data_IF_258066098077
#
_entry.id   IF_258066098077
#
_cell.length_a   1.000
_cell.length_b   1.000
_cell.length_c   1.000
_cell.angle_alpha   90.00
_cell.angle_beta   90.00
_cell.angle_gamma   90.00
#
_symmetry.space_group_name_H-M   'P 1'
#
loop_
_entity.id
_entity.type
_entity.pdbx_description
1 polymer ?
#
# COMPACT_ATOMS: atom_id res chain seq x y z
N UNK A 1 -11.45 10.84 -12.31
CA UNK A 1 -10.64 11.19 -10.61
C UNK A 1 -10.04 9.71 -10.50
N UNK A 2 -8.54 10.17 -10.39
CA UNK A 2 -7.48 9.14 -9.83
C UNK A 2 -7.50 8.72 -8.30
N UNK A 3 -7.16 7.79 -7.60
CA UNK A 3 -7.31 7.73 -5.84
C UNK A 3 -5.65 8.35 -5.87
N UNK A 4 -6.18 8.90 -4.01
CA UNK A 4 -5.66 9.44 -3.86
C UNK A 4 -3.95 8.82 -3.30
N UNK A 5 -3.90 7.55 -3.26
CA UNK A 5 -2.92 6.41 -3.39
C UNK A 5 -3.59 5.23 -3.39
N UNK A 6 -2.29 4.09 -4.28
CA UNK A 6 -2.61 2.99 -4.73
C UNK A 6 -3.26 2.38 -3.12
N UNK A 7 -4.23 1.71 -3.65
CA UNK A 7 -5.87 0.95 -2.70
C UNK A 7 -5.74 -0.51 -3.14
N UNK A 8 -5.17 -1.39 -1.89
CA UNK A 8 -5.94 -3.07 -1.84
C UNK A 8 -7.09 -3.39 -1.93
N UNK A 9 -8.06 -4.09 -2.38
CA UNK A 9 -9.09 -4.52 -2.15
C UNK A 9 -8.97 -6.12 -1.61
N UNK A 10 -9.06 -6.66 -0.64
CA UNK A 10 -8.37 -7.66 0.07
C UNK A 10 -10.05 -8.69 0.06
N UNK A 11 -11.09 -8.18 -0.33
CA UNK A 11 -12.55 -9.00 -0.11
C UNK A 11 -12.96 -8.68 -1.20
N UNK A 12 -12.20 -8.21 -2.63
CA UNK A 12 -12.62 -7.93 -4.12
C UNK A 12 -13.34 -6.73 -4.06
N UNK A 13 -13.95 -6.79 -5.22
CA UNK A 13 -15.01 -5.66 -5.61
C UNK A 13 -16.43 -6.91 -5.42
N UNK A 14 -17.28 -6.18 -5.25
CA UNK A 14 -18.42 -6.86 -5.67
C UNK A 14 -19.49 -5.76 -5.76
N UNK A 15 -21.29 -6.37 -6.03
CA UNK A 15 -22.26 -5.46 -6.33
C UNK A 15 -23.36 -6.15 -6.29
N UNK A 16 -24.41 -5.71 -5.36
CA UNK A 16 -25.49 -6.33 -5.18
C UNK A 16 -27.02 -5.12 -5.21
N UNK A 17 -27.74 -5.69 -5.51
CA UNK A 17 -29.13 -5.07 -5.96
C UNK A 17 -30.22 -5.36 -4.99
N UNK A 18 -30.45 -4.19 -4.37
CA UNK A 18 -32.14 -4.03 -3.54
C UNK A 18 -32.99 -3.76 -4.50
N UNK A 19 -33.90 -4.47 -4.97
CA UNK A 19 -35.34 -4.18 -5.49
C UNK A 19 -36.39 -3.96 -4.85
N UNK A 20 -37.84 -3.48 -5.45
CA UNK A 20 -38.77 -3.51 -4.48
C UNK A 20 -39.05 -2.52 -3.41
N UNK A 21 -38.34 -1.44 -3.80
CA UNK A 21 -38.47 -0.19 -2.76
C UNK A 21 -39.27 0.70 -2.75
N UNK A 22 -39.80 1.44 -2.32
CA UNK A 22 -40.88 2.74 -2.31
C UNK A 22 -39.48 3.68 -3.39
N UNK A 23 -40.04 4.63 -4.17
CA UNK A 23 -39.13 4.74 -4.93
C UNK A 23 -38.36 6.30 -3.92
N UNK A 24 -37.03 6.49 -3.71
CA UNK A 24 -36.27 7.21 -2.96
C UNK A 24 -36.56 7.00 -1.40
N UNK A 25 -36.67 5.47 -1.24
CA UNK A 25 -36.42 5.18 0.12
C UNK A 25 -34.89 4.90 0.73
N UNK A 26 -34.95 5.56 1.97
CA UNK A 26 -33.83 5.30 2.31
C UNK A 26 -33.73 3.65 4.03
N UNK A 27 -32.74 3.10 3.52
CA UNK A 27 -32.46 1.83 4.88
C UNK A 27 -31.26 1.83 4.80
N UNK A 28 -30.59 0.75 5.68
CA UNK A 28 -29.47 0.14 6.15
C UNK A 28 -29.31 -1.02 5.44
N UNK A 29 -27.58 -1.12 5.41
CA UNK A 29 -27.23 -2.51 4.93
C UNK A 29 -26.55 -2.82 6.05
N UNK A 30 -26.24 -4.03 6.21
CA UNK A 30 -25.19 -4.46 7.36
C UNK A 30 -24.30 -6.10 6.67
N UNK A 31 -22.98 -5.15 6.58
CA UNK A 31 -22.40 -6.46 5.93
C UNK A 31 -21.12 -6.72 6.80
N UNK A 32 -21.65 -7.92 6.95
CA UNK A 32 -20.83 -8.48 8.14
C UNK A 32 -19.14 -9.15 7.22
N UNK A 33 -18.02 -8.54 8.16
CA UNK A 33 -16.76 -9.11 7.89
C UNK A 33 -16.41 -10.41 8.13
N UNK A 34 -15.70 -11.26 7.45
CA UNK A 34 -15.09 -12.27 7.69
C UNK A 34 -13.80 -11.93 9.19
N UNK A 35 -13.91 -12.91 10.20
CA UNK A 35 -12.82 -12.44 11.10
C UNK A 35 -11.60 -12.02 10.61
N UNK A 36 -11.08 -12.37 9.16
CA UNK A 36 -9.86 -12.44 9.56
C UNK A 36 -9.83 -10.74 8.11
N UNK A 37 -10.95 -10.68 7.93
CA UNK A 37 -10.51 -8.90 7.29
C UNK A 37 -9.69 -8.03 8.52
N UNK A 38 -8.89 -6.87 7.77
CA UNK A 38 -8.15 -6.08 8.02
C UNK A 38 -8.96 -4.95 9.16
N UNK A 39 -8.19 -3.94 9.81
CA UNK A 39 -8.68 -3.42 10.88
C UNK A 39 -8.63 -1.95 10.07
N UNK A 40 -7.66 -1.79 9.07
CA UNK A 40 -7.63 -0.06 8.64
C UNK A 40 -8.63 -0.44 7.15
N UNK A 41 -9.83 -0.15 6.91
CA UNK A 41 -11.06 -0.49 5.87
C UNK A 41 -11.24 0.88 5.69
N UNK A 42 -11.67 1.28 4.48
CA UNK A 42 -12.56 2.67 4.00
C UNK A 42 -13.36 1.62 2.72
N UNK A 43 -14.28 2.36 3.09
CA UNK A 43 -15.92 1.61 1.71
C UNK A 43 -15.43 2.68 0.33
N UNK A 44 -15.56 1.89 -0.63
CA UNK A 44 -14.95 2.78 -1.55
C UNK A 44 -15.92 2.45 -2.37
N UNK A 45 -16.67 3.63 -3.39
CA UNK A 45 -17.63 2.51 -4.62
C UNK A 45 -16.85 3.31 -5.74
N UNK A 46 -16.87 2.59 -6.93
CA UNK A 46 -17.15 3.47 -8.46
C UNK A 46 -18.80 3.45 -9.20
N UNK A 47 -18.78 4.62 -8.80
CA UNK A 47 -20.21 5.27 -9.71
C UNK A 47 -20.25 6.58 -9.49
N UNK A 48 -21.25 7.00 -10.69
CA UNK A 48 -21.63 8.74 -9.89
C UNK A 48 -22.08 9.15 -8.69
N UNK A 49 -21.96 10.38 -8.39
CA UNK A 49 -22.48 11.12 -7.41
C UNK A 49 -23.85 11.89 -7.71
N UNK A 50 -24.62 12.89 -6.94
CA UNK A 50 -25.66 13.62 -7.51
C UNK A 50 -24.52 15.26 -8.14
N UNK A 51 -24.87 15.24 -9.52
CA UNK A 51 -23.76 16.72 -9.96
C UNK A 51 -23.05 16.14 -10.79
N UNK A 52 -22.40 15.34 -10.44
CA UNK A 52 -21.17 14.21 -11.29
C UNK A 52 -21.54 12.83 -12.02
N UNK A 53 -22.49 12.41 -12.23
CA UNK A 53 -22.74 11.29 -12.89
C UNK A 53 -21.89 10.54 -13.39
N UNK A 54 -20.75 10.74 -13.92
CA UNK A 54 -19.88 10.04 -14.39
C UNK A 54 -18.97 9.18 -13.27
N UNK A 55 -18.97 8.02 -13.88
CA UNK A 55 -18.28 6.96 -12.61
C UNK A 55 -17.00 7.32 -12.54
N UNK A 56 -16.97 7.46 -11.20
CA UNK A 56 -15.84 7.37 -10.72
C UNK A 56 -15.16 6.87 -8.98
N UNK A 57 -14.31 6.63 -8.95
CA UNK A 57 -13.83 6.21 -7.31
C UNK A 57 -13.88 7.60 -6.32
N UNK A 58 -14.69 6.83 -4.96
CA UNK A 58 -14.63 8.02 -3.93
C UNK A 58 -14.88 7.40 -2.81
N UNK A 59 -14.13 7.82 -1.49
CA UNK A 59 -14.48 7.11 -0.51
C UNK A 59 -16.04 7.54 -0.04
N UNK A 60 -16.60 6.23 0.15
CA UNK A 60 -18.38 6.26 0.49
C UNK A 60 -18.48 6.48 2.45
N UNK A 61 -17.89 7.78 2.86
CA UNK A 61 -18.39 7.72 4.19
C UNK A 61 -19.35 8.28 4.23
N UNK A 62 -19.93 7.70 5.70
CA UNK A 62 -20.86 8.50 5.72
C UNK A 62 -21.14 10.02 6.25
N UNK A 63 -22.12 10.40 5.16
CA UNK A 63 -21.87 12.29 5.20
C UNK A 63 -23.34 12.53 6.31
N UNK A 64 -23.90 12.07 6.82
CA UNK A 64 -24.93 12.36 7.59
C UNK A 64 -26.72 12.01 6.82
N UNK A 65 -26.76 11.94 5.38
CA UNK A 65 -27.72 11.26 4.61
C UNK A 65 -27.73 9.86 4.09
N UNK A 66 -25.96 9.54 3.44
CA UNK A 66 -25.38 8.31 2.83
C UNK A 66 -24.31 8.03 3.43
N UNK A 67 -23.73 6.73 3.44
CA UNK A 67 -22.29 6.50 3.50
C UNK A 67 -22.19 5.01 4.20
N UNK A 68 -20.80 4.99 4.67
CA UNK A 68 -20.56 3.90 5.19
C UNK A 68 -20.41 4.35 6.51
N UNK A 69 -20.99 3.26 7.34
CA UNK A 69 -19.93 3.65 9.10
C UNK A 69 -19.74 2.32 9.01
N UNK A 70 -17.86 2.22 9.41
CA UNK A 70 -16.65 1.35 9.48
C UNK A 70 -17.18 0.92 11.29
N UNK A 71 -17.18 -0.55 11.52
CA UNK A 71 -17.01 -1.74 12.62
C UNK A 71 -15.89 -2.05 12.18
N UNK A 72 -15.32 -3.08 13.42
CA UNK A 72 -14.64 -3.90 13.91
C UNK A 72 -14.56 -5.46 12.83
N UNK A 73 -16.02 -5.27 13.03
CA UNK A 73 -17.21 -7.15 12.55
C UNK A 73 -17.71 -6.45 11.36
N UNK A 74 -18.38 -5.51 11.35
CA UNK A 74 -19.41 -5.28 10.34
C UNK A 74 -19.33 -3.83 9.88
N UNK A 75 -20.36 -3.20 8.89
CA UNK A 75 -19.84 -1.95 7.98
C UNK A 75 -21.30 -1.73 7.65
N UNK A 76 -22.25 -1.06 8.22
CA UNK A 76 -23.20 -0.41 7.79
C UNK A 76 -23.39 0.71 6.63
N UNK A 77 -24.03 0.31 5.77
CA UNK A 77 -24.14 1.30 4.75
C UNK A 77 -25.34 1.53 5.05
N UNK A 78 -25.44 3.31 4.93
CA UNK A 78 -26.81 4.11 4.87
C UNK A 78 -26.68 4.26 3.07
N UNK A 79 -28.01 3.90 2.27
CA UNK A 79 -28.46 3.86 1.17
C UNK A 79 -29.68 4.76 1.25
N UNK A 80 -30.10 5.72 0.18
CA UNK A 80 -31.37 6.05 -0.31
C UNK A 80 -31.14 5.96 -2.17
N UNK A 81 -32.22 5.39 -2.48
CA UNK A 81 -32.50 5.13 -3.98
C UNK A 81 -32.88 6.47 -4.45
N UNK A 82 -31.80 6.50 -5.90
CA UNK A 82 -31.52 7.80 -6.26
C UNK A 82 -30.51 8.53 -5.65
N UNK A 83 -29.89 8.31 -4.68
CA UNK A 83 -28.56 9.31 -4.23
C UNK A 83 -27.29 8.69 -4.43
N UNK A 84 -26.35 8.79 -3.76
CA UNK A 84 -25.05 8.61 -3.75
C UNK A 84 -24.73 7.30 -3.29
N UNK A 85 -24.28 6.49 -3.73
CA UNK A 85 -24.11 4.90 -3.51
C UNK A 85 -25.05 4.13 -4.58
N UNK A 86 -26.18 4.50 -4.72
CA UNK A 86 -27.09 4.22 -6.07
C UNK A 86 -26.25 4.73 -7.28
N UNK A 87 -25.91 3.16 -7.67
CA UNK A 87 -25.10 3.56 -9.33
C UNK A 87 -25.99 4.03 -10.32
N UNK A 88 -27.11 4.35 -11.10
CA UNK A 88 -27.82 4.65 -12.07
C UNK A 88 -28.26 6.60 -11.38
N UNK A 89 -28.19 6.75 -10.04
CA UNK A 89 -28.68 7.98 -9.51
C UNK A 89 -30.14 8.52 -9.71
N UNK A 90 -31.19 7.06 -9.53
CA UNK A 90 -32.95 6.91 -9.80
C UNK A 90 -33.04 6.65 -8.97
N UNK A 91 -34.44 7.40 -8.44
CA UNK A 91 -35.07 7.17 -7.32
C UNK A 91 -36.04 6.03 -8.58
N UNK A 92 -36.16 4.77 -8.58
CA UNK A 92 -36.39 3.80 -9.33
C UNK A 92 -37.18 2.52 -8.29
N UNK A 93 -36.98 2.75 -7.51
CA UNK A 93 -36.87 1.53 -6.76
C UNK A 93 -36.11 0.76 -6.36
N UNK A 94 -35.32 0.66 -6.84
CA UNK A 94 -34.26 -0.23 -7.06
C UNK A 94 -32.74 0.48 -7.10
N UNK A 95 -31.91 -0.12 -5.94
CA UNK A 95 -30.64 0.44 -5.74
C UNK A 95 -29.40 -0.51 -6.17
N UNK A 96 -28.11 -0.18 -6.93
CA UNK A 96 -27.64 -1.00 -7.45
C UNK A 96 -26.02 -0.12 -6.64
N UNK A 97 -25.50 -0.99 -6.08
CA UNK A 97 -24.11 -0.78 -4.78
C UNK A 97 -23.36 -1.37 -5.75
N UNK A 98 -22.37 -0.93 -6.74
CA UNK A 98 -21.01 -1.33 -7.03
C UNK A 98 -19.62 -0.84 -5.59
N UNK A 99 -19.14 -1.65 -5.55
CA UNK A 99 -18.18 -1.02 -3.92
C UNK A 99 -17.38 -2.39 -3.88
N UNK A 100 -16.51 -1.25 -2.71
CA UNK A 100 -15.57 -2.62 -1.84
C UNK A 100 -14.86 -2.20 -0.57
N UNK A 101 -14.30 -3.17 0.36
CA UNK A 101 -13.54 -2.91 1.33
C UNK A 101 -12.34 -2.48 0.86
N UNK A 102 -11.67 -1.62 1.05
CA UNK A 102 -10.31 -1.42 0.71
C UNK A 102 -9.55 -0.91 2.20
N UNK A 103 -7.94 -0.79 1.52
CA UNK A 103 -7.25 -0.89 2.74
C UNK A 103 -5.82 0.26 1.90
N UNK A 104 -5.07 1.16 2.49
CA UNK A 104 -4.05 1.44 1.77
C UNK A 104 -3.22 0.59 1.58
N UNK A 105 -2.97 0.36 0.02
CA UNK A 105 -1.42 -0.39 0.00
C UNK A 105 -0.88 0.66 0.30
N UNK A 106 0.63 -0.13 1.52
CA UNK A 106 1.89 0.00 1.90
C UNK A 106 2.64 0.33 0.57
N UNK A 107 2.92 1.59 0.56
CA UNK A 107 4.07 2.13 -0.38
C UNK A 107 4.88 1.99 0.62
N UNK A 108 6.49 1.03 -0.23
CA UNK A 108 8.08 1.28 0.70
C UNK A 108 8.30 2.58 -0.18
N UNK A 109 9.39 3.33 0.21
CA UNK A 109 10.15 4.23 -0.01
C UNK A 109 11.20 3.76 -1.04
N UNK A 110 11.37 4.54 -2.25
CA UNK A 110 12.43 4.19 -3.63
C UNK A 110 13.78 4.35 -2.68
N UNK A 111 14.10 3.19 -3.45
CA UNK A 111 15.74 3.51 -2.70
C UNK A 111 16.54 4.07 -3.99
N UNK A 112 17.73 4.69 -3.63
CA UNK A 112 18.70 5.20 -3.96
C UNK A 112 19.99 5.02 -3.58
N UNK A 113 21.24 5.01 -4.48
CA UNK A 113 22.50 5.30 -3.39
C UNK A 113 22.95 4.19 -2.85
N UNK A 114 22.46 2.84 -2.74
CA UNK A 114 22.41 1.56 -2.45
C UNK A 114 24.15 1.25 -2.89
N UNK A 115 24.96 0.84 -1.77
CA UNK A 115 26.04 0.53 -1.69
C UNK A 115 26.71 -0.65 -0.95
N UNK A 116 27.47 -1.46 -1.15
CA UNK A 116 28.03 -2.36 0.18
C UNK A 116 30.18 -1.93 -0.36
N UNK A 117 30.58 -1.78 0.93
CA UNK A 117 31.56 -1.39 0.78
C UNK A 117 32.42 -1.86 1.84
N UNK A 118 33.77 -2.81 2.04
CA UNK A 118 34.85 -3.44 2.61
C UNK A 118 35.43 -2.34 3.38
N UNK A 119 34.84 -1.83 4.70
CA UNK A 119 35.59 -0.83 5.32
C UNK A 119 36.18 -1.61 6.65
N UNK A 120 37.28 -1.96 6.75
CA UNK A 120 38.25 -2.43 8.10
C UNK A 120 37.44 -3.50 8.61
N UNK A 121 37.64 -4.47 7.24
CA UNK A 121 37.35 -6.14 7.89
C UNK A 121 36.14 -6.26 8.31
N UNK A 122 35.00 -5.59 7.73
CA UNK A 122 33.53 -4.97 7.81
C UNK A 122 33.08 -5.18 6.34
N UNK A 123 31.71 -5.20 6.14
CA UNK A 123 30.73 -4.44 5.10
C UNK A 123 29.83 -3.62 5.35
N UNK A 124 29.82 -2.74 5.31
CA UNK A 124 28.95 -1.24 5.30
C UNK A 124 28.29 -1.34 4.07
N UNK A 125 26.89 -1.56 4.37
CA UNK A 125 25.75 -1.46 3.36
C UNK A 125 25.28 -0.11 4.16
N UNK A 126 25.28 0.66 2.87
CA UNK A 126 24.41 2.38 2.87
C UNK A 126 23.20 2.51 1.89
N UNK A 127 22.52 3.06 1.93
CA UNK A 127 21.65 3.62 1.15
C UNK A 127 20.31 4.86 1.71
N UNK A 128 19.93 5.69 0.87
CA UNK A 128 19.25 6.54 0.75
C UNK A 128 17.52 6.55 -0.02
N UNK A 129 16.77 7.04 0.91
CA UNK A 129 15.00 6.60 0.55
C UNK A 129 14.69 8.59 -0.15
N UNK A 130 13.85 7.92 -1.02
CA UNK A 130 13.22 9.27 -1.65
C UNK A 130 12.09 9.92 -0.26
N UNK A 131 11.72 10.64 -0.71
CA UNK A 131 10.56 11.62 0.11
C UNK A 131 9.42 10.67 -0.72
N UNK A 132 8.98 10.11 0.34
CA UNK A 132 7.51 9.04 0.59
C UNK A 132 7.34 7.73 0.53
N UNK A 133 6.57 7.26 1.90
CA UNK A 133 6.39 6.33 2.48
C UNK A 133 6.22 5.97 3.70
N UNK A 134 5.34 5.37 4.36
CA UNK A 134 5.17 4.87 5.55
C UNK A 134 6.13 3.42 5.32
N UNK A 135 7.13 3.98 6.13
CA UNK A 135 8.32 2.38 6.07
C UNK A 135 8.22 1.70 7.24
N UNK A 136 7.44 0.30 7.29
CA UNK A 136 7.98 -0.68 8.42
C UNK A 136 9.50 -0.84 8.17
N UNK A 137 10.25 -0.24 7.84
CA UNK A 137 11.56 -0.43 8.10
C UNK A 137 12.37 -1.03 6.89
N UNK A 138 13.41 -1.32 7.31
CA UNK A 138 14.34 -2.56 5.88
C UNK A 138 14.98 -3.58 6.73
N UNK A 139 15.38 -4.73 5.94
CA UNK A 139 15.86 -5.87 5.96
C UNK A 139 17.14 -5.85 5.15
N UNK A 140 18.37 -6.14 4.96
CA UNK A 140 19.33 -6.33 4.57
C UNK A 140 20.16 -8.06 4.45
N UNK A 141 19.81 -8.44 3.11
CA UNK A 141 20.08 -9.61 2.21
C UNK A 141 21.53 -9.55 1.89
N UNK A 142 22.26 -10.87 1.93
CA UNK A 142 23.58 -11.00 1.46
C UNK A 142 23.21 -12.78 0.57
N UNK A 143 24.35 -12.81 -0.45
CA UNK A 143 24.18 -13.87 -1.68
C UNK A 143 25.73 -14.23 -1.41
N UNK A 144 26.20 -14.55 -1.98
CA UNK A 144 27.61 -15.16 -2.32
C UNK A 144 28.02 -15.22 -4.29
N UNK A 145 26.93 -14.98 -4.76
CA UNK A 145 26.68 -15.21 -6.55
C UNK A 145 25.28 -13.75 -6.66
N UNK A 146 25.73 -13.49 -7.72
CA UNK A 146 24.39 -11.84 -8.04
C UNK A 146 23.45 -12.79 -7.91
N UNK A 147 22.96 -13.96 -8.49
CA UNK A 147 21.78 -14.35 -8.68
C UNK A 147 20.94 -15.04 -7.34
N UNK A 148 22.23 -15.37 -6.43
CA UNK A 148 21.50 -15.27 -4.93
C UNK A 148 22.08 -16.85 -4.92
N UNK A 149 21.87 -17.68 -4.02
CA UNK A 149 20.77 -17.71 -2.86
C UNK A 149 20.47 -16.46 -2.45
N UNK A 150 20.06 -15.40 -2.10
CA UNK A 150 19.93 -14.44 -0.49
C UNK A 150 19.60 -14.90 0.44
N UNK A 151 20.15 -14.39 1.71
CA UNK A 151 19.87 -14.72 2.62
C UNK A 151 19.33 -13.66 3.97
N UNK A 152 18.30 -13.54 4.84
CA UNK A 152 18.73 -11.90 5.83
C UNK A 152 19.67 -12.06 6.40
N UNK A 153 20.26 -11.21 6.77
CA UNK A 153 21.92 -11.34 7.52
C UNK A 153 21.69 -10.03 8.88
N UNK A 154 20.41 -8.71 8.43
CA UNK A 154 19.87 -8.22 9.80
C UNK A 154 18.77 -8.37 9.99
N UNK A 155 18.49 -7.73 11.49
CA UNK A 155 16.97 -7.92 11.78
C UNK A 155 16.41 -6.29 10.88
N UNK A 156 15.36 -6.09 11.31
CA UNK A 156 14.42 -5.42 11.25
C UNK A 156 15.23 -3.62 11.89
N UNK A 157 15.49 -2.72 10.55
CA UNK A 157 16.34 -1.67 10.46
C UNK A 157 14.81 -0.83 10.21
N UNK A 158 14.81 -0.08 11.76
CA UNK A 158 13.36 1.09 11.27
C UNK A 158 13.09 1.96 10.49
N UNK A 159 12.87 2.47 9.74
CA UNK A 159 12.59 3.50 9.13
C UNK A 159 12.40 5.16 10.10
N UNK A 160 13.28 6.05 9.50
CA UNK A 160 13.26 7.28 10.07
C UNK A 160 11.61 8.10 9.59
N UNK A 161 11.39 8.50 10.15
CA UNK A 161 10.23 9.76 10.06
C UNK A 161 10.65 10.92 9.67
N UNK A 162 11.29 10.85 8.45
CA UNK A 162 11.78 12.33 7.50
C UNK A 162 10.37 12.33 6.09
N UNK A 163 9.78 13.69 6.41
CA UNK A 163 9.08 13.14 4.69
C UNK A 163 10.04 13.77 4.01
N UNK A 164 11.38 14.16 3.99
CA UNK A 164 12.67 14.55 3.23
C UNK A 164 13.15 13.10 2.58
N UNK A 165 12.88 12.11 2.85
CA UNK A 165 13.67 10.56 2.93
C UNK A 165 14.92 10.67 4.21
N UNK A 166 15.42 9.54 3.89
CA UNK A 166 16.84 9.37 5.19
C UNK A 166 17.56 8.74 4.20
N UNK A 167 19.18 9.17 5.14
CA UNK A 167 20.33 8.14 5.15
C UNK A 167 20.09 7.21 6.05
N UNK A 168 20.22 5.81 5.37
CA UNK A 168 20.30 4.54 6.57
C UNK A 168 21.83 3.70 6.09
N UNK A 169 22.51 3.23 6.73
CA UNK A 169 23.77 2.11 7.11
C UNK A 169 23.20 0.94 7.60
N UNK A 170 24.03 0.22 7.92
CA UNK A 170 24.11 -1.39 8.61
C UNK A 170 25.43 -1.78 8.05
N UNK A 171 25.55 -2.80 9.15
CA UNK A 171 27.12 -2.88 9.36
C UNK A 171 27.18 -4.51 9.19
N UNK A 172 27.50 -5.59 8.29
CA UNK A 172 27.77 -6.99 8.62
C UNK A 172 29.51 -7.00 8.93
N UNK A 173 29.31 -7.41 10.38
CA UNK A 173 30.70 -7.86 11.24
C UNK A 173 30.89 -9.17 10.78
N UNK A 174 30.21 -10.03 10.08
CA UNK A 174 30.17 -11.57 9.72
C UNK A 174 31.53 -11.98 8.54
N UNK A 175 30.97 -10.96 7.62
CA UNK A 175 32.02 -11.11 6.41
C UNK A 175 32.94 -8.99 5.82
N UNK A 176 34.52 -9.61 5.87
CA UNK A 176 35.23 -8.45 5.55
C UNK A 176 35.56 -8.14 4.07
N UNK A 177 35.34 -9.01 3.20
CA UNK A 177 36.02 -9.39 1.80
C UNK A 177 35.02 -8.53 0.67
N UNK A 178 35.71 -8.49 -0.34
CA UNK A 178 34.67 -8.31 -1.60
C UNK A 178 34.34 -9.64 -2.14
N UNK A 179 33.33 -9.36 -2.73
CA UNK A 179 32.88 -10.44 -3.66
C UNK A 179 31.59 -10.58 -3.39
N UNK A 180 30.91 -10.39 -1.91
CA UNK A 180 29.40 -10.45 -1.68
C UNK A 180 28.31 -9.75 -2.60
N UNK A 181 27.20 -10.30 -2.15
CA UNK A 181 26.28 -9.72 -3.41
C UNK A 181 25.31 -9.11 -2.08
N UNK A 182 24.79 -7.89 -2.10
CA UNK A 182 23.67 -7.23 -1.15
C UNK A 182 22.74 -6.95 -1.68
N UNK A 183 21.36 -7.14 -0.92
CA UNK A 183 19.88 -6.23 -1.42
C UNK A 183 19.36 -5.85 -0.48
N UNK A 184 18.58 -4.58 -0.55
CA UNK A 184 17.91 -4.38 0.71
C UNK A 184 16.39 -4.36 -0.13
N UNK A 185 15.36 -4.89 0.87
CA UNK A 185 13.72 -5.27 1.16
C UNK A 185 13.33 -3.99 1.94
N UNK A 186 12.33 -3.60 1.47
CA UNK A 186 11.41 -2.43 1.99
C UNK A 186 10.35 -3.45 2.47
N UNK A 187 9.81 -3.30 4.27
CA UNK A 187 9.22 -4.10 4.96
C UNK A 187 7.97 -3.96 4.62
N UNK A 188 7.64 -2.70 3.96
CA UNK A 188 5.96 -2.31 3.90
C UNK A 188 5.56 -2.83 2.68
N UNK A 189 6.51 -2.98 1.62
CA UNK A 189 5.90 -3.90 0.23
C UNK A 189 6.06 -5.03 -0.19
N UNK A 190 7.43 -5.49 0.62
CA UNK A 190 8.06 -6.59 0.32
C UNK A 190 9.61 -6.20 -1.06
N UNK A 191 9.17 -5.14 -1.33
CA UNK A 191 10.43 -4.68 -3.08
C UNK A 191 11.89 -4.93 -2.01
N UNK A 192 12.69 -5.30 -3.25
CA UNK A 192 13.90 -5.72 -3.04
C UNK A 192 14.91 -4.92 -3.98
N UNK A 193 15.75 -3.96 -3.43
CA UNK A 193 16.73 -3.08 -4.03
C UNK A 193 18.21 -3.73 -4.33
N UNK A 194 18.81 -3.71 -5.49
CA UNK A 194 19.81 -4.10 -5.83
C UNK A 194 19.91 -5.34 -6.85
N UNK A 195 20.86 -6.30 -7.28
CA UNK A 195 21.84 -6.53 -5.96
C UNK A 195 23.34 -5.37 -6.41
N UNK A 196 24.08 -5.17 -5.13
CA UNK A 196 25.30 -4.61 -5.31
C UNK A 196 26.37 -5.71 -4.68
N UNK A 197 27.37 -5.25 -5.51
CA UNK A 197 28.25 -6.04 -4.58
C UNK A 197 29.29 -5.11 -3.76
N UNK A 198 29.23 -5.94 -2.90
CA UNK A 198 30.90 -5.50 -2.26
C UNK A 198 32.41 -5.27 -2.94
N UNK A 199 32.36 -4.11 -2.47
CA UNK A 199 33.85 -4.02 -3.20
C UNK A 199 34.41 -2.90 -2.38
N UNK A 200 35.99 -3.21 -2.30
CA UNK A 200 37.11 -2.14 -1.56
C UNK A 200 37.58 -1.20 -2.62
N UNK A 201 36.87 0.14 -2.20
CA UNK A 201 37.58 1.41 -2.48
C UNK A 201 36.68 2.24 -3.51
N UNK A 202 35.59 1.55 -3.69
CA UNK A 202 34.91 1.98 -5.17
C UNK A 202 33.17 2.10 -4.71
N UNK A 203 32.85 3.45 -4.83
CA UNK A 203 31.44 3.53 -4.99
C UNK A 203 30.83 3.51 -5.84
N UNK A 204 29.70 2.69 -5.94
CA UNK A 204 28.58 1.72 -6.69
C UNK A 204 27.24 2.63 -6.46
N UNK A 205 26.98 3.24 -7.74
CA UNK A 205 25.28 4.37 -7.90
C UNK A 205 24.74 3.45 -8.16
N UNK A 206 23.20 2.64 -7.47
CA UNK A 206 22.61 2.12 -7.89
C UNK A 206 21.51 3.76 -8.13
N UNK A 207 21.01 4.02 -9.25
CA UNK A 207 19.76 4.41 -9.76
C UNK A 207 18.42 3.88 -10.60
N UNK A 208 17.95 3.51 -9.77
CA UNK A 208 16.55 2.95 -9.69
C UNK A 208 16.01 4.27 -10.71
N UNK A 209 14.99 3.43 -12.03
CA UNK A 209 14.01 4.05 -12.74
C UNK A 209 12.92 4.67 -12.48
N UNK A 210 12.68 5.53 -12.37
CA UNK A 210 11.90 6.92 -12.10
C UNK A 210 10.58 6.62 -13.61
N UNK A 211 9.77 5.46 -13.50
CA UNK A 211 9.12 5.29 -14.57
C UNK A 211 7.56 6.71 -14.23
N UNK A 212 7.38 6.82 -15.41
CA UNK A 212 6.64 7.98 -15.38
C UNK A 212 4.80 7.61 -15.02
#
# INVERSE_FOLDING_TARGET
>A
STLPQPLDFPLGLFSFVLPDLTPGRSLTVELILPPTAPTLLHYYKHSGVPGQPEPHWYDFLYDGETGAVMGSTSITLHLTDGLRGDADLQANGRIVDPGGLSRPVAVGPTLYDLTATVEGGKVVVRWTTAAAGEGDGFVVWRAATQSGPYKPVSQRIPAASDPAGAQYSWTDYTVGVAGYWYQVETLSDGRRYGPVQAVAGRHSLFLPRLGR
#
